data_IF_062598010466
#
_entry.id   IF_062598010466
#
_cell.length_a   1.000
_cell.length_b   1.000
_cell.length_c   1.000
_cell.angle_alpha   90.00
_cell.angle_beta   90.00
_cell.angle_gamma   90.00
#
_symmetry.space_group_name_H-M   'P 1'
#
loop_
_entity.id
_entity.type
_entity.pdbx_description
1 polymer ?
#
# COMPACT_ATOMS: atom_id res chain seq x y z
N UNK A 1 -13.38 31.99 -27.46
CA UNK A 1 -13.94 31.02 -27.70
C UNK A 1 -12.80 30.15 -27.81
N UNK A 2 -11.49 29.63 -28.28
CA UNK A 2 -10.58 28.55 -28.10
C UNK A 2 -9.87 28.67 -26.44
N UNK A 3 -9.81 29.68 -25.47
CA UNK A 3 -9.16 29.84 -24.55
C UNK A 3 -10.42 28.96 -23.07
N UNK A 4 -11.31 29.61 -23.52
CA UNK A 4 -12.51 29.12 -22.34
C UNK A 4 -12.35 27.48 -22.24
N UNK A 5 -12.68 26.83 -23.76
CA UNK A 5 -12.42 25.44 -23.30
C UNK A 5 -11.10 24.53 -22.98
N UNK A 6 -10.21 25.20 -23.00
CA UNK A 6 -8.82 25.08 -22.42
C UNK A 6 -8.50 24.80 -20.92
N UNK A 7 -9.55 26.24 -20.37
CA UNK A 7 -9.61 25.87 -19.16
C UNK A 7 -10.47 24.81 -18.21
N UNK A 8 -11.44 24.18 -19.15
CA UNK A 8 -12.28 23.57 -18.51
C UNK A 8 -12.26 21.75 -18.77
N UNK A 9 -10.84 21.84 -19.13
CA UNK A 9 -10.11 20.75 -19.64
C UNK A 9 -9.61 19.79 -18.22
N UNK A 10 -8.87 21.26 -18.35
CA UNK A 10 -7.71 21.18 -16.94
C UNK A 10 -8.52 21.05 -15.26
N UNK A 11 -9.59 21.07 -15.05
CA UNK A 11 -10.30 21.37 -14.16
C UNK A 11 -10.81 20.20 -13.96
N UNK A 12 -11.34 19.59 -15.17
CA UNK A 12 -11.83 17.77 -14.96
C UNK A 12 -10.28 16.58 -14.78
N UNK A 13 -9.12 16.78 -15.18
CA UNK A 13 -7.94 16.11 -14.52
C UNK A 13 -7.44 16.20 -13.26
N UNK A 14 -7.33 17.50 -12.84
CA UNK A 14 -7.55 17.34 -11.29
C UNK A 14 -8.31 16.29 -10.50
N UNK A 15 -9.69 16.25 -10.69
CA UNK A 15 -10.67 15.70 -9.69
C UNK A 15 -10.00 14.38 -9.55
N UNK A 16 -9.57 13.62 -10.75
CA UNK A 16 -9.46 11.86 -10.29
C UNK A 16 -7.57 11.45 -10.36
N UNK A 17 -7.19 12.50 -9.59
CA UNK A 17 -5.86 11.89 -8.79
C UNK A 17 -5.75 11.63 -7.25
N UNK A 18 -6.91 11.66 -6.56
CA UNK A 18 -7.14 10.96 -4.97
C UNK A 18 -7.50 9.92 -5.32
N UNK A 19 -6.63 8.86 -5.92
CA UNK A 19 -7.29 7.79 -5.34
C UNK A 19 -6.39 7.47 -3.65
N UNK A 20 -7.67 7.27 -3.39
CA UNK A 20 -7.82 7.05 -1.61
C UNK A 20 -6.58 6.74 -0.79
N UNK A 21 -5.33 7.61 -0.63
CA UNK A 21 -4.28 7.05 -0.17
C UNK A 21 -4.51 6.41 1.12
N UNK A 22 -4.46 5.62 0.90
CA UNK A 22 -4.29 4.57 2.61
C UNK A 22 -3.66 5.49 3.71
N UNK A 23 -3.75 5.61 5.34
CA UNK A 23 -3.34 6.20 6.05
C UNK A 23 -1.66 5.13 6.32
N UNK A 24 -1.39 3.61 6.21
CA UNK A 24 -0.37 3.35 6.48
C UNK A 24 0.96 3.76 5.21
N UNK A 25 0.12 4.53 3.93
CA UNK A 25 1.05 5.03 3.10
C UNK A 25 1.14 6.19 3.11
N UNK A 26 1.60 6.86 4.40
CA UNK A 26 1.57 8.42 4.95
C UNK A 26 2.94 8.40 5.76
N UNK A 27 3.92 8.56 5.43
CA UNK A 27 4.79 8.60 6.06
C UNK A 27 5.39 9.94 7.21
N UNK A 28 4.06 10.74 7.45
CA UNK A 28 3.98 11.32 8.22
C UNK A 28 3.48 11.26 9.61
N UNK A 29 2.76 9.89 9.48
CA UNK A 29 2.23 8.80 10.94
C UNK A 29 3.21 8.00 11.15
N UNK A 30 2.61 8.06 12.64
CA UNK A 30 3.81 6.72 13.55
C UNK A 30 3.96 5.51 13.03
N UNK A 31 4.83 4.98 12.93
CA UNK A 31 5.28 3.44 12.23
C UNK A 31 4.16 2.81 12.89
N UNK A 32 3.66 3.02 14.13
CA UNK A 32 2.39 2.27 15.18
C UNK A 32 0.98 2.66 14.41
N UNK A 33 0.30 3.67 14.18
CA UNK A 33 -0.75 4.36 13.45
C UNK A 33 -0.91 3.57 11.64
N UNK A 34 0.30 3.46 11.19
CA UNK A 34 0.29 2.84 9.99
C UNK A 34 -0.01 1.60 10.00
N UNK A 35 0.47 0.96 11.19
CA UNK A 35 0.46 -0.78 11.47
C UNK A 35 -0.86 -1.18 12.13
N UNK A 36 -0.91 -0.63 12.80
CA UNK A 36 -2.55 -0.30 13.42
C UNK A 36 -4.06 0.00 11.79
N UNK A 37 -3.60 0.85 10.97
CA UNK A 37 -4.44 0.84 10.35
C UNK A 37 -4.46 -0.09 8.90
N UNK A 38 -2.96 -0.58 8.53
CA UNK A 38 -3.25 -1.83 7.78
C UNK A 38 -3.63 -3.09 8.04
N UNK A 39 -3.41 -3.29 9.63
CA UNK A 39 -3.92 -4.57 10.08
C UNK A 39 -5.33 -4.72 10.27
N UNK A 40 -5.76 -3.53 10.80
CA UNK A 40 -7.48 -3.31 11.04
C UNK A 40 -8.20 -3.67 9.77
N UNK A 41 -7.73 -3.60 8.38
CA UNK A 41 -8.13 -3.26 7.08
C UNK A 41 -8.19 -4.69 6.50
N UNK A 42 -7.19 -5.79 7.11
CA UNK A 42 -7.34 -7.55 6.93
C UNK A 42 -8.38 -7.85 7.53
N UNK A 43 -8.56 -9.14 6.75
CA UNK A 43 -10.02 -9.96 6.81
C UNK A 43 -8.79 -10.91 7.60
N UNK A 44 -9.57 -11.37 8.52
CA UNK A 44 -8.82 -12.43 9.33
C UNK A 44 -8.14 -13.98 9.21
N UNK A 45 -8.92 -14.68 7.21
CA UNK A 45 -8.03 -15.07 6.45
C UNK A 45 -6.82 -14.41 6.34
N UNK A 46 -6.89 -13.02 5.75
CA UNK A 46 -5.64 -12.28 5.16
C UNK A 46 -4.43 -12.52 6.59
N UNK A 47 -4.87 -11.97 7.61
CA UNK A 47 -3.94 -11.95 8.80
C UNK A 47 -3.21 -13.34 8.77
N UNK A 48 -4.13 -14.30 9.01
CA UNK A 48 -3.78 -15.83 9.16
C UNK A 48 -2.71 -16.08 8.36
N UNK A 49 -2.61 -15.65 7.18
CA UNK A 49 -1.97 -15.60 5.84
C UNK A 49 -0.41 -15.23 5.81
N UNK A 50 -0.22 -13.88 6.63
CA UNK A 50 0.67 -13.53 6.88
C UNK A 50 1.51 -14.06 7.88
N UNK A 51 0.97 -14.93 8.83
CA UNK A 51 1.65 -15.35 10.17
C UNK A 51 3.18 -16.83 9.26
N UNK A 52 3.09 -16.54 7.95
CA UNK A 52 4.03 -17.81 7.27
C UNK A 52 5.09 -17.40 7.14
N UNK A 53 6.41 -17.85 6.66
CA UNK A 53 7.64 -17.17 6.26
C UNK A 53 7.30 -16.93 4.52
N UNK A 54 6.42 -17.45 3.57
CA UNK A 54 5.83 -17.44 2.26
C UNK A 54 4.44 -16.58 2.55
N UNK A 55 4.67 -15.41 3.19
CA UNK A 55 3.57 -14.39 3.17
C UNK A 55 2.49 -13.97 1.68
N UNK A 56 1.78 -14.48 1.10
CA UNK A 56 0.86 -14.09 0.08
C UNK A 56 0.76 -12.53 0.22
N UNK A 57 0.85 -12.19 -1.41
CA UNK A 57 0.07 -10.30 -1.76
C UNK A 57 -1.07 -10.50 -0.96
N UNK A 58 -1.72 -9.47 -0.78
CA UNK A 58 -3.03 -8.47 -0.60
C UNK A 58 -3.03 -7.70 -1.67
N UNK A 59 -3.75 -7.97 -2.66
CA UNK A 59 -4.06 -7.04 -3.58
C UNK A 59 -4.80 -6.28 -4.18
N UNK A 60 -5.59 -6.71 -2.73
CA UNK A 60 -6.85 -5.31 -2.33
C UNK A 60 -6.44 -4.10 -1.48
N UNK A 61 -5.34 -4.59 -0.92
CA UNK A 61 -4.43 -3.41 -0.22
C UNK A 61 -2.80 -3.39 -0.76
N UNK A 62 -2.47 -3.43 -1.90
CA UNK A 62 -1.78 -2.88 -2.68
C UNK A 62 0.18 -3.55 -1.59
N UNK A 63 -0.25 -4.81 -0.91
CA UNK A 63 0.60 -5.22 -0.63
C UNK A 63 1.25 -6.27 -1.15
N UNK A 64 2.48 -5.97 -1.37
CA UNK A 64 3.31 -7.72 -2.48
C UNK A 64 3.01 -8.71 -1.54
N UNK A 65 3.35 -9.79 -2.18
CA UNK A 65 3.93 -10.89 -1.63
C UNK A 65 5.46 -10.59 -0.39
N UNK A 66 5.54 -11.44 0.51
CA UNK A 66 6.72 -10.82 1.36
C UNK A 66 7.75 -12.47 1.62
N UNK A 67 8.93 -12.89 1.87
CA UNK A 67 9.38 -13.89 2.19
C UNK A 67 10.41 -13.22 3.16
N UNK A 68 9.99 -13.15 4.33
CA UNK A 68 10.59 -13.14 5.90
C UNK A 68 12.07 -13.53 6.39
N UNK A 69 11.43 -15.02 5.83
CA UNK A 69 12.76 -15.88 6.11
C UNK A 69 13.84 -15.65 5.59
N UNK A 70 14.94 -14.84 5.66
CA UNK A 70 15.98 -14.48 5.38
C UNK A 70 16.92 -15.11 6.13
N UNK A 71 18.27 -15.63 5.56
CA UNK A 71 19.79 -16.28 6.36
C UNK A 71 20.95 -15.74 5.64
N UNK A 72 21.97 -15.40 6.75
CA UNK A 72 23.04 -14.81 6.24
C UNK A 72 24.55 -14.95 7.45
N UNK A 73 24.07 -16.14 7.78
CA UNK A 73 25.10 -16.57 8.89
C UNK A 73 26.71 -16.47 8.37
N UNK A 74 27.29 -16.38 7.72
CA UNK A 74 28.55 -15.92 6.98
C UNK A 74 28.21 -15.81 5.54
N UNK A 75 27.59 -14.93 5.16
CA UNK A 75 27.51 -14.49 3.40
C UNK A 75 25.43 -14.85 3.34
N UNK A 76 25.46 -14.16 2.65
CA UNK A 76 23.93 -14.35 2.15
C UNK A 76 23.76 -15.44 1.37
N UNK A 77 22.77 -16.00 2.11
CA UNK A 77 21.67 -17.40 1.74
C UNK A 77 20.91 -17.15 0.82
N UNK A 78 20.02 -16.75 1.39
CA UNK A 78 18.34 -16.76 0.80
C UNK A 78 17.60 -15.79 1.63
#
# INVERSE_FOLDING_TARGET
MKRVSVFLFAALAAITSNAQQYPFLDTGLSFEKRVDDLVSRMTVEEKAAQLLYTAPAIPRLGIPEYNWWNEALHGVAR
#
